data_IF_272373178770
#
_entry.id   IF_272373178770
#
_cell.length_a   1.000
_cell.length_b   1.000
_cell.length_c   1.000
_cell.angle_alpha   90.00
_cell.angle_beta   90.00
_cell.angle_gamma   90.00
#
_symmetry.space_group_name_H-M   'P 1'
#
loop_
_entity.id
_entity.type
_entity.pdbx_description
1 polymer ?
#
# COMPACT_ATOMS: atom_id res chain seq x y z
N UNK A 1 -1.35 4.11 -8.63
CA UNK A 1 -1.43 2.74 -9.18
C UNK A 1 -0.60 3.07 -10.48
N UNK A 2 -0.38 3.79 -11.49
CA UNK A 2 0.75 4.03 -12.36
C UNK A 2 2.14 3.61 -12.29
N UNK A 3 2.85 3.69 -11.34
CA UNK A 3 3.75 3.42 -10.81
C UNK A 3 4.41 2.61 -10.38
N UNK A 4 3.20 1.57 -10.49
CA UNK A 4 3.51 0.37 -9.54
C UNK A 4 4.67 -1.19 -10.73
N UNK A 5 4.14 -0.94 -12.19
CA UNK A 5 5.45 -1.57 -12.72
C UNK A 5 7.22 -0.59 -12.47
N UNK A 6 6.94 0.11 -12.39
CA UNK A 6 8.31 0.54 -12.42
C UNK A 6 8.83 0.76 -10.93
N UNK A 7 8.03 0.25 -9.74
CA UNK A 7 8.64 0.32 -8.74
C UNK A 7 8.69 -1.57 -8.76
N UNK A 8 8.16 -2.37 -9.50
CA UNK A 8 8.35 -3.59 -9.16
C UNK A 8 9.55 -3.55 -10.13
N UNK A 9 9.70 -3.35 -11.35
CA UNK A 9 10.58 -3.77 -12.25
C UNK A 9 12.43 -2.74 -11.17
N UNK A 10 12.21 -1.92 -11.08
CA UNK A 10 13.16 -1.10 -9.76
C UNK A 10 13.62 -2.24 -8.50
N UNK A 11 12.67 -2.95 -7.73
CA UNK A 11 12.70 -3.85 -6.97
C UNK A 11 13.57 -5.02 -7.77
N UNK A 12 13.12 -5.75 -8.67
CA UNK A 12 13.87 -6.82 -9.15
C UNK A 12 15.29 -6.55 -9.81
N UNK A 13 15.81 -5.72 -10.15
CA UNK A 13 16.86 -4.69 -10.88
C UNK A 13 17.63 -5.05 -9.20
N UNK A 14 16.98 -4.61 -8.03
CA UNK A 14 18.05 -4.18 -6.95
C UNK A 14 18.00 -6.04 -6.39
N UNK A 15 17.02 -6.70 -6.71
CA UNK A 15 17.19 -8.15 -5.57
C UNK A 15 17.65 -8.75 -6.84
N UNK A 16 17.97 -8.60 -8.02
CA UNK A 16 19.09 -9.66 -8.16
C UNK A 16 20.81 -8.90 -8.38
N UNK A 17 21.03 -7.89 -8.54
CA UNK A 17 21.97 -7.44 -7.82
C UNK A 17 22.78 -7.84 -6.56
N UNK A 18 21.29 -7.48 -5.46
CA UNK A 18 21.62 -8.23 -4.00
C UNK A 18 22.05 -9.42 -4.12
N UNK A 19 21.47 -10.40 -5.29
CA UNK A 19 21.82 -12.15 -4.98
C UNK A 19 23.18 -11.89 -5.66
N UNK A 20 23.51 -11.37 -6.62
CA UNK A 20 25.13 -11.49 -7.13
C UNK A 20 26.13 -11.19 -6.24
N UNK A 21 25.70 -10.20 -5.66
CA UNK A 21 26.73 -9.50 -4.71
C UNK A 21 26.76 -10.56 -3.41
N UNK A 22 25.75 -10.87 -2.65
CA UNK A 22 25.59 -11.85 -1.55
C UNK A 22 26.17 -13.18 -2.06
N UNK A 23 26.24 -14.10 -3.68
CA UNK A 23 26.78 -15.04 -3.58
C UNK A 23 28.21 -14.71 -3.74
N UNK A 24 28.52 -13.21 -4.22
CA UNK A 24 30.60 -13.31 -3.92
C UNK A 24 30.71 -13.33 -2.70
N UNK A 25 30.05 -12.42 -1.13
CA UNK A 25 30.43 -12.25 -0.31
C UNK A 25 30.81 -13.91 0.40
N UNK A 26 29.19 -14.32 -0.06
CA UNK A 26 29.51 -16.05 0.67
C UNK A 26 30.86 -17.06 0.01
N UNK A 27 31.10 -16.75 -1.18
CA UNK A 27 32.62 -17.52 -1.99
C UNK A 27 33.86 -17.21 -1.32
N UNK A 28 33.41 -15.78 -0.68
CA UNK A 28 34.67 -14.83 -0.03
C UNK A 28 34.69 -15.71 1.48
N UNK A 29 33.57 -16.25 1.91
CA UNK A 29 33.30 -16.18 3.27
C UNK A 29 33.04 -14.90 4.35
N UNK A 30 33.02 -13.87 3.32
CA UNK A 30 32.88 -12.23 3.96
C UNK A 30 31.22 -11.91 4.61
N UNK A 31 31.16 -12.79 6.08
CA UNK A 31 30.15 -12.49 6.62
C UNK A 31 29.55 -11.30 7.09
N UNK A 32 30.52 -10.24 7.29
CA UNK A 32 30.02 -8.78 7.51
C UNK A 32 29.63 -8.36 6.68
N UNK A 33 29.87 -8.31 4.83
CA UNK A 33 29.91 -7.74 3.64
C UNK A 33 28.51 -8.16 3.95
N UNK A 34 27.84 -10.03 3.87
CA UNK A 34 26.35 -10.58 3.58
C UNK A 34 25.89 -9.55 4.67
N UNK A 35 25.70 -9.28 6.45
CA UNK A 35 25.34 -8.54 6.78
C UNK A 35 24.89 -7.04 6.41
N UNK A 36 26.15 -6.40 5.80
CA UNK A 36 26.02 -5.28 5.44
C UNK A 36 24.75 -4.94 4.18
N UNK A 37 24.64 -6.03 3.25
CA UNK A 37 23.75 -5.74 2.55
C UNK A 37 22.18 -6.51 2.41
N UNK A 38 22.30 -7.13 3.90
CA UNK A 38 20.84 -7.67 4.77
C UNK A 38 20.70 -6.01 4.70
N UNK A 39 20.77 -5.50 5.24
CA UNK A 39 20.50 -4.11 6.14
C UNK A 39 20.24 -3.32 5.15
N UNK A 40 20.90 -3.41 3.75
CA UNK A 40 20.19 -2.65 2.86
C UNK A 40 19.06 -2.94 1.84
N UNK A 41 18.96 -4.22 1.83
CA UNK A 41 18.01 -4.94 0.96
C UNK A 41 16.55 -4.67 2.57
N UNK A 42 16.72 -4.84 3.85
CA UNK A 42 15.46 -4.38 4.83
C UNK A 42 15.32 -2.90 4.44
N UNK A 43 16.19 -2.19 4.60
CA UNK A 43 15.56 -0.47 4.08
C UNK A 43 14.86 -0.30 2.70
N UNK A 44 15.73 -1.26 1.49
CA UNK A 44 14.74 -0.82 0.53
C UNK A 44 13.32 -1.62 0.42
N UNK A 45 13.24 -2.88 0.74
CA UNK A 45 12.21 -3.61 0.69
C UNK A 45 11.03 -2.30 1.34
N UNK A 46 11.17 -2.25 2.66
CA UNK A 46 10.41 -1.29 3.55
C UNK A 46 9.83 0.37 2.77
N UNK A 47 10.48 0.35 2.31
CA UNK A 47 10.42 1.84 1.42
C UNK A 47 9.55 1.39 0.50
N UNK A 48 10.32 0.18 -0.79
CA UNK A 48 9.12 -0.40 -1.66
C UNK A 48 7.69 -0.25 -1.18
N UNK A 49 7.48 -1.12 -0.35
CA UNK A 49 6.33 -1.37 0.38
C UNK A 49 5.40 -0.28 1.14
N UNK A 50 5.76 0.93 1.13
CA UNK A 50 5.38 2.00 1.42
C UNK A 50 4.92 2.73 0.20
N UNK A 51 6.09 2.64 -0.67
CA UNK A 51 6.02 3.59 -1.95
C UNK A 51 4.71 2.48 -2.63
N UNK A 52 4.66 1.33 -2.90
CA UNK A 52 3.62 0.80 -3.63
C UNK A 52 2.31 0.48 -2.97
N UNK A 53 2.16 0.64 -1.49
CA UNK A 53 1.09 0.88 -0.61
C UNK A 53 0.35 2.21 -0.73
N UNK A 54 1.04 3.40 -0.80
CA UNK A 54 1.11 4.36 -0.92
C UNK A 54 -0.11 4.38 -2.49
N UNK A 55 0.58 4.18 -3.47
CA UNK A 55 -0.17 4.20 -4.86
C UNK A 55 -1.38 3.57 -4.97
N UNK A 56 -2.00 2.55 -3.77
CA UNK A 56 -2.96 2.32 -3.39
C UNK A 56 -3.74 3.05 -2.74
N UNK A 57 -3.49 3.63 -1.52
CA UNK A 57 -3.79 4.59 -0.96
C UNK A 57 -4.79 5.89 -1.50
N UNK A 58 -3.41 6.61 -2.83
CA UNK A 58 -3.89 7.34 -3.56
C UNK A 58 -5.26 7.26 -4.34
N UNK A 59 -5.41 5.51 -4.70
CA UNK A 59 -6.45 5.37 -5.56
C UNK A 59 -7.86 4.99 -4.84
N UNK A 60 -7.68 4.59 -3.30
CA UNK A 60 -8.76 4.76 -2.57
C UNK A 60 -9.66 6.41 -2.30
N UNK A 61 -8.23 7.28 -2.17
CA UNK A 61 -8.54 8.60 -1.94
C UNK A 61 -9.74 9.06 -3.12
N UNK A 62 -9.02 8.88 -3.98
CA UNK A 62 -9.67 9.49 -5.79
C UNK A 62 -11.32 8.89 -5.79
N UNK A 63 -11.17 7.43 -5.53
CA UNK A 63 -12.65 6.77 -5.24
C UNK A 63 -13.46 7.39 -4.45
N UNK A 64 -12.87 7.81 -3.17
CA UNK A 64 -13.61 8.38 -1.81
C UNK A 64 -14.59 9.81 -2.16
N UNK A 65 -13.14 10.36 -3.23
CA UNK A 65 -13.53 11.89 -3.66
C UNK A 65 -14.62 11.60 -4.67
N UNK A 66 -14.73 10.73 -5.23
CA UNK A 66 -15.56 10.56 -6.58
C UNK A 66 -16.77 10.30 -6.50
N UNK A 67 -16.88 9.02 -5.19
CA UNK A 67 -18.09 8.84 -4.76
C UNK A 67 -18.85 10.26 -3.66
N UNK A 68 -17.71 10.95 -3.09
CA UNK A 68 -18.60 12.05 -2.30
C UNK A 68 -19.17 12.96 -2.87
N UNK A 69 -18.50 13.07 -4.38
CA UNK A 69 -18.84 14.17 -4.97
C UNK A 69 -20.19 13.67 -6.01
N UNK A 70 -20.33 12.32 -6.09
CA UNK A 70 -21.55 11.79 -6.97
C UNK A 70 -22.58 11.78 -5.63
N UNK A 71 -22.55 11.80 -4.45
CA UNK A 71 -23.74 11.65 -3.41
C UNK A 71 -23.79 13.27 -3.22
N UNK A 72 -22.73 14.47 -2.88
CA UNK A 72 -23.57 15.44 -2.18
C UNK A 72 -23.40 16.32 -3.70
N UNK A 73 -23.68 15.65 -4.82
CA UNK A 73 -24.31 16.60 -6.11
C UNK A 73 -25.78 15.94 -6.70
N UNK A 74 -26.48 15.03 -5.82
CA UNK A 74 -27.32 14.77 -5.63
C UNK A 74 -28.86 15.86 -5.23
N UNK A 75 -29.46 16.52 -6.59
CA UNK A 75 -30.05 17.29 -5.78
C UNK A 75 -31.40 17.19 -4.64
N UNK A 76 -31.87 15.58 -4.25
CA UNK A 76 -32.53 15.56 -3.20
C UNK A 76 -31.75 15.55 -1.70
N UNK A 77 -31.95 16.44 -0.73
CA UNK A 77 -31.65 16.36 0.65
C UNK A 77 -31.30 15.04 1.29
N UNK A 78 -32.36 14.30 1.09
CA UNK A 78 -32.63 13.12 1.99
C UNK A 78 -31.42 11.91 1.45
N UNK A 79 -31.10 12.05 0.21
CA UNK A 79 -29.83 11.30 -0.71
C UNK A 79 -28.70 11.87 -0.08
N UNK A 80 -28.66 13.02 0.09
CA UNK A 80 -27.19 13.66 0.64
C UNK A 80 -26.52 13.96 2.31
N UNK A 81 -28.20 13.99 2.79
CA UNK A 81 -28.34 14.25 4.35
C UNK A 81 -26.66 13.26 5.22
N UNK A 82 -26.44 12.30 4.60
CA UNK A 82 -25.60 11.26 5.58
C UNK A 82 -24.18 11.54 5.04
N UNK A 83 -23.90 12.04 4.00
CA UNK A 83 -22.54 12.54 3.11
C UNK A 83 -22.11 13.96 3.50
N UNK A 84 -23.20 14.99 3.92
CA UNK A 84 -23.17 16.39 3.78
C UNK A 84 -23.02 16.16 6.05
N UNK A 85 -22.01 15.91 6.17
CA UNK A 85 -20.90 16.36 7.54
C UNK A 85 -19.69 16.96 7.19
N UNK A 86 -19.41 17.40 7.81
CA UNK A 86 -18.28 18.59 8.41
C UNK A 86 -16.86 17.87 8.27
N UNK A 87 -17.08 16.20 8.81
CA UNK A 87 -15.63 15.76 8.83
C UNK A 87 -15.28 14.91 7.49
N UNK A 88 -16.49 14.88 6.82
CA UNK A 88 -16.13 14.28 5.72
C UNK A 88 -15.79 14.90 4.43
N UNK A 89 -16.09 16.52 4.92
CA UNK A 89 -15.36 17.35 4.00
C UNK A 89 -14.26 18.08 3.60
N UNK A 90 -13.45 17.37 5.16
CA UNK A 90 -12.02 18.02 5.13
C UNK A 90 -10.65 17.11 4.74
N UNK A 91 -9.36 17.35 4.70
CA UNK A 91 -8.45 16.81 3.82
C UNK A 91 -7.90 16.13 4.98
N UNK A 92 -8.55 15.62 6.20
CA UNK A 92 -7.77 14.67 7.16
C UNK A 92 -8.93 13.40 7.43
N UNK A 93 -10.11 13.03 6.56
CA UNK A 93 -10.51 11.85 6.72
C UNK A 93 -9.35 10.50 6.79
N UNK A 94 -9.62 9.63 8.06
CA UNK A 94 -9.02 8.49 7.75
C UNK A 94 -9.13 7.69 6.76
N UNK A 95 -7.79 6.77 6.85
CA UNK A 95 -7.80 5.81 5.42
C UNK A 95 -8.58 4.64 5.99
N UNK A 96 -9.00 4.29 7.21
CA UNK A 96 -9.79 3.42 7.13
C UNK A 96 -11.57 3.77 6.99
N UNK A 97 -11.66 5.23 7.65
CA UNK A 97 -13.17 5.61 7.28
C UNK A 97 -13.27 6.02 5.62
N UNK A 98 -12.52 6.41 4.59
CA UNK A 98 -12.03 6.34 2.98
C UNK A 98 -12.33 4.65 2.79
N UNK A 99 -11.83 4.29 2.70
CA UNK A 99 -11.76 2.25 2.85
C UNK A 99 -13.09 1.97 3.29
N UNK A 100 -13.79 1.99 4.72
CA UNK A 100 -15.32 1.84 4.41
C UNK A 100 -16.59 2.08 3.50
N UNK A 101 -16.25 3.65 3.24
CA UNK A 101 -17.41 4.34 2.40
C UNK A 101 -16.84 3.84 1.24
N UNK A 102 -15.69 3.00 0.44
CA UNK A 102 -16.07 2.60 -0.86
C UNK A 102 -15.05 1.14 -0.98
N UNK A 103 -15.81 0.24 -0.03
CA UNK A 103 -15.37 -1.21 -0.30
C UNK A 103 -16.14 -0.99 1.38
N UNK A 104 -16.99 -2.42 1.36
CA UNK A 104 -17.83 -2.95 1.96
C UNK A 104 -16.66 -3.66 3.47
N UNK A 105 -17.06 -3.01 4.57
CA UNK A 105 -16.23 -3.62 5.81
C UNK A 105 -16.59 -5.60 5.96
N UNK A 106 -17.25 -5.86 5.65
CA UNK A 106 -17.98 -7.22 5.86
C UNK A 106 -17.19 -8.10 4.63
N UNK A 107 -16.44 -7.43 3.52
CA UNK A 107 -15.89 -8.04 2.58
C UNK A 107 -14.14 -8.54 3.29
N UNK A 108 -13.93 -9.51 3.01
CA UNK A 108 -12.93 -10.30 3.44
C UNK A 108 -11.55 -9.22 3.04
N UNK A 109 -11.18 -9.28 2.04
CA UNK A 109 -10.16 -7.69 1.94
C UNK A 109 -10.12 -6.92 2.29
N UNK A 110 -11.32 -6.28 3.06
CA UNK A 110 -11.21 -4.95 4.04
C UNK A 110 -10.57 -5.12 4.65
N UNK A 111 -9.95 -6.24 5.92
CA UNK A 111 -9.66 -6.83 7.34
C UNK A 111 -7.76 -7.06 6.77
N UNK A 112 -7.84 -7.52 5.34
CA UNK A 112 -6.56 -7.64 4.86
C UNK A 112 -6.14 -6.11 4.23
N UNK A 113 -6.69 -5.56 4.17
CA UNK A 113 -6.04 -4.26 3.41
C UNK A 113 -6.20 -3.58 4.57
N UNK A 114 -6.24 -3.36 5.82
CA UNK A 114 -6.29 -2.98 7.38
C UNK A 114 -5.23 -3.25 7.99
N UNK A 115 -5.05 -4.26 7.82
CA UNK A 115 -3.30 -5.20 8.13
C UNK A 115 -2.29 -4.62 7.39
N UNK A 116 -2.51 -4.97 5.86
CA UNK A 116 -1.33 -4.26 5.76
C UNK A 116 -1.32 -2.68 5.71
N UNK A 117 -2.08 -1.85 5.79
CA UNK A 117 -1.48 -0.44 5.94
C UNK A 117 -1.26 -0.78 7.46
N UNK A 118 -1.66 -1.12 8.34
CA UNK A 118 -0.52 -1.00 9.41
C UNK A 118 0.58 -1.72 9.88
N UNK A 119 0.84 -2.84 8.55
CA UNK A 119 2.09 -3.42 8.56
C UNK A 119 2.83 -2.05 7.60
N UNK A 120 2.48 -1.02 6.87
CA UNK A 120 2.81 0.20 5.97
C UNK A 120 2.98 0.99 7.34
N UNK A 121 2.40 1.92 7.84
CA UNK A 121 2.63 2.56 9.06
C UNK A 121 3.76 2.06 9.80
N UNK A 122 4.05 0.91 10.31
CA UNK A 122 4.97 0.38 10.82
C UNK A 122 6.34 0.32 10.04
N UNK A 123 6.55 0.07 8.76
CA UNK A 123 7.50 -0.07 8.37
C UNK A 123 7.77 1.66 7.81
N UNK A 124 6.53 2.47 7.82
CA UNK A 124 6.87 4.05 7.29
C UNK A 124 7.60 5.12 8.62
N UNK A 125 7.45 4.02 9.69
CA UNK A 125 8.09 4.66 11.18
C UNK A 125 9.31 3.97 11.05
N UNK A 126 9.99 3.08 10.82
CA UNK A 126 11.21 2.39 11.08
C UNK A 126 11.25 0.80 11.46
N UNK A 127 10.02 0.67 11.96
CA UNK A 127 9.61 -0.99 12.11
C UNK A 127 10.13 -1.60 11.25
N UNK A 128 10.62 -2.93 11.11
CA UNK A 128 10.70 -4.28 10.39
C UNK A 128 9.04 -5.50 10.50
N UNK A 129 8.71 -5.50 9.57
CA UNK A 129 7.98 -6.66 9.61
C UNK A 129 7.95 -7.64 8.74
N UNK A 130 7.74 -8.84 8.55
CA UNK A 130 7.76 -9.92 7.63
C UNK A 130 6.11 -10.80 6.75
N UNK A 131 5.32 -10.08 7.56
CA UNK A 131 4.10 -10.14 7.51
C UNK A 131 2.95 -10.42 6.06
N UNK A 132 4.25 -9.19 5.57
CA UNK A 132 3.54 -9.35 3.75
C UNK A 132 3.82 -9.97 2.95
N UNK A 133 4.91 -10.92 3.46
CA UNK A 133 5.25 -12.17 2.48
C UNK A 133 6.39 -11.88 1.68
N UNK A 134 6.24 -11.71 0.45
CA UNK A 134 6.74 -10.67 -1.22
C UNK A 134 6.52 -9.72 -1.52
N UNK A 135 7.32 -8.67 -2.05
CA UNK A 135 7.23 -7.45 -2.78
C UNK A 135 5.58 -8.07 -4.16
N UNK A 136 6.00 -9.37 -4.46
CA UNK A 136 5.09 -9.73 -5.80
C UNK A 136 3.76 -10.18 -4.89
N UNK A 137 3.45 -10.81 -3.53
CA UNK A 137 2.28 -10.82 -3.13
C UNK A 137 1.79 -9.73 -2.98
N UNK A 138 2.47 -8.75 -2.48
CA UNK A 138 1.89 -7.09 -2.25
C UNK A 138 1.20 -6.74 -3.64
N UNK A 139 2.42 -6.80 -4.33
CA UNK A 139 1.50 -6.37 -5.62
C UNK A 139 0.23 -6.95 -6.59
N UNK A 140 0.22 -7.94 -6.24
CA UNK A 140 -0.92 -9.16 -6.80
C UNK A 140 -2.04 -8.37 -5.95
N UNK A 141 -2.09 -8.55 -4.83
CA UNK A 141 -3.12 -8.05 -3.59
C UNK A 141 -3.71 -6.89 -4.03
N UNK A 142 -2.72 -5.70 -4.21
CA UNK A 142 -2.88 -4.06 -4.78
C UNK A 142 -4.21 -4.20 -6.01
N UNK A 143 -3.30 -4.70 -7.12
CA UNK A 143 -4.10 -4.81 -8.20
C UNK A 143 -5.84 -5.45 -8.17
N UNK A 144 -5.59 -6.64 -7.27
CA UNK A 144 -6.83 -7.34 -6.88
C UNK A 144 -7.71 -6.52 -5.93
N UNK A 145 -7.39 -5.34 -4.95
CA UNK A 145 -8.36 -4.93 -4.31
C UNK A 145 -8.86 -3.50 -5.20
N UNK A 146 -7.82 -3.06 -6.17
CA UNK A 146 -8.05 -2.29 -6.89
C UNK A 146 -9.57 -2.47 -7.73
N UNK A 147 -9.48 -3.26 -8.36
CA UNK A 147 -10.85 -3.82 -9.03
C UNK A 147 -12.16 -3.89 -8.05
N UNK A 148 -11.64 -3.91 -6.87
CA UNK A 148 -12.60 -3.90 -5.90
C UNK A 148 -13.07 -2.41 -5.49
N UNK A 149 -12.68 -1.70 -5.74
CA UNK A 149 -13.01 -0.14 -5.58
C UNK A 149 -13.73 0.38 -6.89
N UNK A 150 -13.81 -0.50 -7.71
CA UNK A 150 -14.57 0.41 -9.23
C UNK A 150 -16.28 -0.39 -9.10
N UNK A 151 -16.80 -0.98 -8.29
CA UNK A 151 -18.33 -1.68 -8.10
C UNK A 151 -19.06 -0.94 -7.21
#
# INVERSE_FOLDING_TARGET
MRHLPELEAGYDWFFNQYRIEAERCTSRGDVEGIERLDAKRDVLERSILVLMFGQFEQAVNRTFEAALESRLSNPDWRHRRGWDISALRGRKVAFETKLALVLDSRHPAFSEIMRTYAIRNHCAHGGMSQAIGSIGALLANLYSWRVLLTH
#
